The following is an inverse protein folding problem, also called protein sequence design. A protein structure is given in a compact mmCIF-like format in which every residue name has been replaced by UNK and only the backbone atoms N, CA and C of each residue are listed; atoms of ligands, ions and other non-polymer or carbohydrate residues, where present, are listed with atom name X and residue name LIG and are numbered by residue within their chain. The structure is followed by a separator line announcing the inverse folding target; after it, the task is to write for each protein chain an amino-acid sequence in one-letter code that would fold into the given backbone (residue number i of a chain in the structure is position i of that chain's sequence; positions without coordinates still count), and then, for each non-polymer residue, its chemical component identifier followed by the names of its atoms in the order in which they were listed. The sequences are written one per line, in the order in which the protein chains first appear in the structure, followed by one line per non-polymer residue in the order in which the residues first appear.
data_IF_692627175676
#
_entry.id   IF_692627175676
#
_cell.length_a   1.000
_cell.length_b   1.000
_cell.length_c   1.000
_cell.angle_alpha   90.00
_cell.angle_beta   90.00
_cell.angle_gamma   90.00
#
_symmetry.space_group_name_H-M   'P 1'
#
loop_
_entity.id
_entity.type
_entity.pdbx_description
1 polymer ?
#
# COMPACT_ATOMS: atom_id res chain seq x y z
N UNK A 1 24.13 -0.94 -18.19
CA UNK A 1 23.75 -2.16 -17.09
C UNK A 1 24.69 -2.00 -15.79
N UNK A 2 24.43 -1.50 -14.83
CA UNK A 2 24.75 -1.81 -13.81
C UNK A 2 24.83 -3.32 -13.02
N UNK A 3 25.63 -4.05 -13.33
CA UNK A 3 26.01 -5.37 -12.87
C UNK A 3 25.97 -5.07 -11.07
N UNK A 4 25.06 -5.24 -10.68
CA UNK A 4 24.98 -5.21 -9.18
C UNK A 4 25.81 -6.61 -8.29
N UNK A 5 26.89 -6.46 -8.10
CA UNK A 5 27.78 -7.20 -7.69
C UNK A 5 27.27 -7.73 -5.94
N UNK A 6 26.65 -8.79 -6.43
CA UNK A 6 25.54 -9.30 -4.80
C UNK A 6 26.68 -9.72 -3.76
N UNK A 7 28.29 -9.63 -4.17
CA UNK A 7 29.14 -10.43 -3.45
C UNK A 7 29.20 -9.10 -2.38
N UNK A 8 29.15 -8.70 -2.61
CA UNK A 8 29.68 -6.74 -2.13
C UNK A 8 28.46 -6.81 -0.95
N UNK A 9 27.18 -7.26 -1.25
CA UNK A 9 25.86 -6.73 -0.49
C UNK A 9 25.90 -7.77 1.14
N UNK A 10 25.58 -6.72 2.00
CA UNK A 10 25.11 -6.78 2.71
C UNK A 10 23.80 -8.38 2.79
N UNK A 11 23.55 -9.41 3.61
CA UNK A 11 22.55 -10.34 3.33
C UNK A 11 20.91 -9.25 3.84
N UNK A 12 20.95 -8.06 4.24
CA UNK A 12 20.03 -7.50 3.86
C UNK A 12 19.32 -6.50 3.01
N UNK A 13 20.76 -5.85 2.29
CA UNK A 13 20.97 -4.96 1.44
C UNK A 13 20.09 -6.04 -0.04
N UNK A 14 21.07 -7.30 0.21
CA UNK A 14 20.88 -8.19 -0.97
C UNK A 14 19.63 -8.68 -0.98
N UNK A 15 18.51 -9.08 -0.39
CA UNK A 15 17.39 -9.56 0.02
C UNK A 15 16.33 -8.54 -0.60
N UNK A 16 16.63 -7.37 -0.40
CA UNK A 16 15.78 -6.55 -1.13
C UNK A 16 16.34 -6.36 -2.94
N UNK A 17 17.78 -6.23 -2.73
CA UNK A 17 17.96 -6.67 -4.44
C UNK A 17 17.70 -7.55 -5.19
N UNK A 18 17.67 -8.71 -5.09
CA UNK A 18 17.17 -10.36 -5.71
C UNK A 18 15.71 -10.16 -5.29
N UNK A 19 14.76 -9.34 -4.51
CA UNK A 19 13.08 -9.81 -4.17
C UNK A 19 12.16 -9.17 -5.48
N UNK A 20 12.69 -8.40 -6.55
CA UNK A 20 11.96 -8.19 -7.72
C UNK A 20 12.13 -9.34 -8.58
N UNK A 21 13.34 -10.14 -8.59
CA UNK A 21 13.20 -11.27 -9.47
C UNK A 21 12.90 -12.45 -8.98
N UNK A 22 12.82 -12.14 -7.47
CA UNK A 22 11.91 -13.34 -6.96
C UNK A 22 10.85 -13.43 -7.19
N UNK A 23 10.08 -11.99 -6.97
CA UNK A 23 8.20 -11.92 -7.21
C UNK A 23 8.16 -12.01 -8.77
N UNK A 24 9.54 -11.99 -10.15
CA UNK A 24 8.86 -12.42 -11.52
C UNK A 24 9.08 -13.98 -11.66
N UNK A 25 10.20 -14.32 -10.57
CA UNK A 25 10.01 -16.11 -10.71
C UNK A 25 8.89 -16.89 -10.12
N UNK A 26 8.21 -16.05 -9.03
CA UNK A 26 6.97 -16.75 -7.95
C UNK A 26 5.78 -16.53 -8.99
N UNK A 27 5.63 -15.74 -10.30
CA UNK A 27 4.42 -16.30 -11.32
C UNK A 27 4.27 -18.02 -11.49
N UNK A 28 5.30 -18.07 -11.79
CA UNK A 28 5.16 -19.88 -12.09
C UNK A 28 5.34 -21.03 -10.89
N UNK A 29 6.01 -20.63 -9.82
CA UNK A 29 6.33 -21.62 -8.44
C UNK A 29 5.76 -21.02 -7.64
N UNK A 30 5.17 -19.68 -7.72
CA UNK A 30 4.91 -19.51 -6.01
C UNK A 30 5.76 -18.91 -5.52
N UNK A 31 5.60 -18.05 -4.03
CA UNK A 31 6.68 -17.65 -3.08
C UNK A 31 6.92 -18.64 -2.19
N UNK A 32 8.26 -19.40 -3.19
CA UNK A 32 8.79 -20.54 -2.84
C UNK A 32 10.33 -20.67 -2.63
N UNK A 33 10.76 -21.72 -2.34
CA UNK A 33 12.37 -22.16 -2.71
C UNK A 33 12.65 -22.08 -3.80
N UNK A 34 11.96 -23.00 -4.91
CA UNK A 34 12.37 -22.76 -6.17
C UNK A 34 12.41 -21.58 -6.78
N UNK A 35 11.44 -20.46 -6.57
CA UNK A 35 11.57 -18.97 -6.85
C UNK A 35 12.69 -18.41 -6.45
N UNK A 36 13.13 -18.39 -4.87
CA UNK A 36 14.52 -18.15 -5.13
C UNK A 36 15.57 -18.37 -5.73
N UNK A 37 15.98 -20.04 -6.26
CA UNK A 37 16.93 -20.20 -6.61
C UNK A 37 16.78 -19.89 -7.91
N UNK A 38 15.85 -19.97 -8.58
CA UNK A 38 15.54 -19.50 -10.45
C UNK A 38 15.87 -17.96 -10.28
N UNK A 39 15.41 -17.14 -8.88
CA UNK A 39 16.10 -15.73 -9.39
C UNK A 39 17.31 -15.61 -9.09
N UNK A 40 18.15 -16.47 -8.03
CA UNK A 40 19.52 -15.96 -7.68
C UNK A 40 20.13 -16.49 -8.89
N UNK A 41 19.90 -17.57 -9.82
CA UNK A 41 20.56 -18.43 -10.72
C UNK A 41 20.39 -16.98 -11.87
N UNK A 42 18.87 -16.99 -12.34
CA UNK A 42 18.80 -15.81 -13.44
C UNK A 42 19.71 -14.39 -13.05
N UNK A 43 19.81 -14.02 -11.66
CA UNK A 43 20.65 -12.52 -11.49
C UNK A 43 22.07 -12.75 -11.39
N UNK A 44 22.37 -14.40 -11.08
CA UNK A 44 23.85 -14.51 -11.10
C UNK A 44 24.55 -14.43 -9.67
N UNK A 45 23.32 -14.32 -8.65
CA UNK A 45 23.62 -14.36 -7.02
C UNK A 45 24.17 -16.07 -7.16
N UNK A 46 24.78 -16.08 -6.11
CA UNK A 46 25.38 -17.88 -5.10
C UNK A 46 24.13 -18.00 -4.41
N UNK A 47 23.73 -19.36 -5.06
CA UNK A 47 22.71 -19.66 -4.11
C UNK A 47 22.26 -20.09 -2.91
N UNK A 48 23.63 -20.39 -2.33
CA UNK A 48 23.74 -20.44 -0.36
C UNK A 48 23.79 -18.87 -0.22
N UNK A 49 24.12 -18.31 -0.61
CA UNK A 49 24.20 -16.87 -0.58
C UNK A 49 23.14 -15.99 -0.32
N UNK A 50 21.85 -16.58 -1.51
CA UNK A 50 20.59 -16.39 -0.91
C UNK A 50 19.77 -16.79 -0.39
N UNK A 51 19.83 -18.60 -0.15
CA UNK A 51 19.36 -19.22 0.99
C UNK A 51 19.72 -18.42 2.16
N UNK A 52 21.03 -18.19 2.39
CA UNK A 52 21.76 -17.47 3.76
C UNK A 52 20.69 -16.07 4.04
N UNK A 53 20.01 -15.40 2.84
CA UNK A 53 19.45 -14.07 3.09
C UNK A 53 17.74 -14.62 3.15
N UNK A 54 17.49 -15.57 2.74
CA UNK A 54 16.22 -16.13 2.93
C UNK A 54 15.99 -17.27 3.63
N UNK A 55 16.54 -17.57 5.07
CA UNK A 55 16.32 -18.62 5.67
C UNK A 55 15.27 -19.75 5.34
N UNK A 56 15.54 -20.90 5.48
CA UNK A 56 13.84 -22.00 4.94
C UNK A 56 12.68 -21.25 3.89
N UNK A 57 13.55 -20.02 2.91
CA UNK A 57 12.87 -19.50 2.01
C UNK A 57 11.23 -19.29 2.37
N UNK A 58 11.07 -18.92 3.30
CA UNK A 58 9.52 -18.39 4.01
C UNK A 58 9.03 -17.17 3.28
N UNK A 59 7.88 -17.55 2.63
CA UNK A 59 6.89 -16.70 1.65
C UNK A 59 6.56 -15.16 2.10
N UNK A 60 6.43 -15.08 3.30
CA UNK A 60 6.07 -13.93 3.99
C UNK A 60 7.32 -12.94 4.11
N UNK A 61 8.71 -13.92 3.94
CA UNK A 61 10.20 -13.18 4.27
C UNK A 61 10.68 -12.49 2.96
N UNK A 62 9.70 -13.10 1.56
CA UNK A 62 10.60 -12.93 0.16
C UNK A 62 9.29 -11.85 -0.29
N UNK A 63 7.94 -11.94 0.09
CA UNK A 63 7.23 -10.72 0.12
C UNK A 63 7.36 -9.67 0.66
N UNK A 64 8.02 -9.50 2.14
CA UNK A 64 8.30 -8.90 2.87
C UNK A 64 9.29 -7.71 1.94
N UNK A 65 10.48 -8.14 1.77
CA UNK A 65 11.06 -7.89 0.80
C UNK A 65 11.00 -7.30 -0.57
N UNK A 66 10.23 -7.57 -1.13
CA UNK A 66 9.41 -7.20 -2.42
C UNK A 66 8.76 -6.00 -2.46
N UNK A 67 8.00 -6.37 -0.83
CA UNK A 67 7.07 -4.78 -1.44
C UNK A 67 8.11 -3.94 -0.27
N UNK A 68 9.04 -4.12 0.22
CA UNK A 68 9.83 -3.13 0.46
C UNK A 68 11.02 -2.22 -1.01
N UNK A 69 11.29 -3.55 -1.55
CA UNK A 69 11.75 -2.90 -2.89
C UNK A 69 10.90 -2.03 -3.77
N UNK A 70 9.62 -2.16 -4.17
CA UNK A 70 8.85 -1.72 -4.39
C UNK A 70 8.27 -0.27 -3.87
N UNK A 71 8.44 -0.16 -2.37
CA UNK A 71 8.22 0.88 -1.48
C UNK A 71 9.40 1.77 -1.84
N UNK A 72 10.56 1.17 -1.54
CA UNK A 72 11.70 1.78 -2.23
C UNK A 72 11.58 2.78 -3.61
N UNK A 73 11.58 1.60 -4.74
CA UNK A 73 11.38 2.36 -5.76
C UNK A 73 10.34 3.56 -6.32
N UNK A 74 9.37 3.49 -5.42
CA UNK A 74 8.31 4.16 -5.16
C UNK A 74 8.91 5.94 -4.73
N UNK A 75 9.79 5.83 -3.65
CA UNK A 75 10.32 6.88 -3.01
C UNK A 75 11.38 7.25 -3.79
N UNK A 76 11.88 6.63 -4.52
CA UNK A 76 13.36 6.85 -5.37
C UNK A 76 12.39 7.86 -6.65
N UNK A 77 11.42 7.16 -7.46
CA UNK A 77 11.08 7.68 -8.31
C UNK A 77 10.19 9.14 -8.12
N UNK A 78 9.23 9.08 -7.51
CA UNK A 78 8.73 9.86 -6.72
C UNK A 78 9.28 10.59 -5.72
N UNK A 79 10.40 12.03 -5.31
CA UNK A 79 10.72 12.22 -3.94
C UNK A 79 9.75 13.63 -3.40
N UNK A 80 9.64 13.64 -2.10
CA UNK A 80 8.78 14.79 -1.79
C UNK A 80 8.54 16.01 -2.82
N UNK A 81 9.85 16.33 -3.20
CA UNK A 81 9.54 17.80 -3.76
C UNK A 81 9.19 17.67 -5.03
N UNK A 82 9.58 16.74 -5.79
CA UNK A 82 8.47 16.58 -7.33
C UNK A 82 6.70 16.36 -6.61
N UNK A 83 6.33 15.72 -6.00
CA UNK A 83 5.00 15.62 -5.31
C UNK A 83 5.05 17.06 -5.24
N UNK A 84 5.09 17.70 -4.62
CA UNK A 84 5.23 18.98 -3.92
C UNK A 84 4.13 20.31 -4.39
N UNK A 85 4.15 20.15 -6.27
CA UNK A 85 3.62 20.70 -6.76
C UNK A 85 2.32 20.73 -7.16
N UNK A 86 1.65 19.09 -7.25
CA UNK A 86 0.19 18.72 -6.98
C UNK A 86 -0.40 18.80 -5.46
N UNK A 87 -1.72 18.62 -5.47
CA UNK A 87 -2.50 18.78 -4.73
C UNK A 87 -2.52 17.29 -3.91
N UNK A 88 -2.74 16.98 -2.49
CA UNK A 88 -2.46 15.86 -1.61
C UNK A 88 -3.71 15.12 -2.42
N UNK A 89 -4.27 14.99 -2.82
CA UNK A 89 -5.21 13.98 -3.53
C UNK A 89 -4.42 12.92 -4.71
N UNK A 90 -3.68 14.32 -5.95
CA UNK A 90 -3.07 13.85 -6.75
C UNK A 90 -1.76 12.74 -6.60
N UNK A 91 -1.26 13.64 -5.76
CA UNK A 91 0.14 12.51 -5.24
C UNK A 91 -0.41 11.22 -4.25
N UNK A 92 -1.33 11.36 -3.93
CA UNK A 92 -2.21 10.06 -2.93
C UNK A 92 -2.51 8.90 -4.30
N UNK A 93 -2.80 9.44 -4.91
CA UNK A 93 -3.02 8.68 -6.71
C UNK A 93 -2.06 8.64 -7.36
N UNK A 94 -1.01 9.23 -7.36
CA UNK A 94 0.26 8.95 -8.09
C UNK A 94 0.92 8.14 -7.32
N UNK A 95 1.09 8.15 -6.23
CA UNK A 95 1.82 6.82 -5.43
C UNK A 95 1.60 5.39 -5.34
N UNK A 96 -0.38 5.61 -5.20
CA UNK A 96 -0.83 3.85 -5.57
C UNK A 96 -0.87 3.78 -7.03
N UNK A 97 -0.59 4.46 -8.13
CA UNK A 97 -0.80 4.64 -9.20
C UNK A 97 0.26 3.53 -9.65
N UNK A 98 1.26 4.22 -8.98
CA UNK A 98 2.94 3.90 -8.86
C UNK A 98 3.11 2.40 -8.85
N UNK A 99 2.38 1.72 -7.79
CA UNK A 99 2.68 0.46 -6.98
C UNK A 99 1.98 -0.54 -8.10
N UNK A 100 0.69 0.15 -8.83
CA UNK A 100 -0.48 -0.88 -9.38
C UNK A 100 0.83 -1.33 -10.57
N UNK A 101 1.51 -0.10 -11.12
CA UNK A 101 2.07 -0.16 -12.55
C UNK A 101 3.29 -1.29 -12.22
N UNK A 102 3.86 -0.85 -11.20
CA UNK A 102 5.48 -1.78 -10.81
C UNK A 102 4.90 -3.18 -11.16
N UNK A 103 3.92 -3.39 -10.99
CA UNK A 103 3.41 -4.98 -10.84
C UNK A 103 2.89 -5.92 -11.50
N UNK A 104 2.32 -4.51 -12.65
CA UNK A 104 1.27 -5.01 -13.52
C UNK A 104 1.83 -6.28 -14.97
N UNK A 105 2.81 -6.59 -14.81
CA UNK A 105 3.76 -7.53 -15.44
C UNK A 105 3.68 -8.65 -14.57
N UNK A 106 3.14 -8.71 -13.64
CA UNK A 106 3.78 -10.33 -12.64
C UNK A 106 2.45 -9.95 -11.80
N UNK A 107 1.27 -10.02 -12.19
CA UNK A 107 -0.08 -9.83 -11.19
C UNK A 107 -0.70 -11.11 -10.93
N UNK A 108 -0.28 -12.38 -11.61
CA UNK A 108 -0.38 -13.46 -10.83
C UNK A 108 0.86 -13.62 -9.60
N UNK A 109 1.90 -13.24 -9.47
CA UNK A 109 2.66 -12.96 -8.13
C UNK A 109 2.35 -12.26 -7.02
N UNK A 110 1.48 -11.50 -7.54
CA UNK A 110 1.08 -10.17 -6.50
C UNK A 110 -0.53 -11.21 -5.86
N UNK A 111 -1.47 -11.98 -7.00
CA UNK A 111 -2.41 -12.96 -6.54
C UNK A 111 -2.05 -13.85 -5.25
N UNK A 112 -0.73 -14.49 -5.82
CA UNK A 112 -0.25 -15.67 -4.74
C UNK A 112 -0.07 -14.69 -3.73
N UNK A 113 0.89 -13.51 -3.63
CA UNK A 113 0.94 -12.83 -2.69
C UNK A 113 0.14 -12.37 -1.70
N UNK A 114 -1.05 -11.60 -2.25
CA UNK A 114 -2.20 -12.15 -1.40
C UNK A 114 -2.96 -13.12 -0.65
N UNK A 115 -2.78 -14.32 -1.27
CA UNK A 115 -3.08 -15.47 -0.94
C UNK A 115 -2.26 -16.19 0.48
N UNK A 116 -1.03 -16.24 0.19
CA UNK A 116 -0.36 -15.92 1.41
C UNK A 116 -0.27 -14.85 2.64
N UNK A 117 -0.49 -13.43 2.47
CA UNK A 117 -0.51 -12.83 3.23
C UNK A 117 -2.39 -12.56 3.65
N UNK A 118 -3.06 -13.13 3.30
CA UNK A 118 -4.02 -13.49 4.12
C UNK A 118 -4.81 -14.75 5.06
N UNK A 119 -3.34 -15.46 5.06
CA UNK A 119 -3.51 -16.85 6.26
C UNK A 119 -3.71 -16.22 7.47
N UNK A 120 -4.04 -16.68 8.21
CA UNK A 120 -4.32 -16.66 10.00
C UNK A 120 -2.81 -16.08 10.45
N UNK A 121 -1.93 -16.74 10.38
CA UNK A 121 -0.86 -16.96 10.68
C UNK A 121 0.12 -15.62 10.44
N UNK A 122 -0.03 -15.13 9.06
CA UNK A 122 0.87 -14.39 8.36
C UNK A 122 -0.20 -12.63 8.77
N UNK A 123 -1.46 -12.77 8.99
CA UNK A 123 -2.43 -11.51 9.05
C UNK A 123 -1.81 -10.00 9.80
N UNK A 124 -1.11 -10.75 11.02
CA UNK A 124 -0.60 -9.30 11.74
C UNK A 124 0.52 -8.85 10.83
N UNK A 125 1.42 -8.92 10.56
CA UNK A 125 2.72 -9.31 9.80
C UNK A 125 2.03 -8.17 8.02
N UNK A 126 1.10 -9.25 7.88
CA UNK A 126 0.21 -8.21 6.36
C UNK A 126 0.06 -7.02 6.65
N UNK A 127 -0.95 -6.70 8.24
CA UNK A 127 -1.61 -5.94 8.47
C UNK A 127 -0.70 -4.91 8.46
N UNK A 128 0.57 -4.91 9.43
CA UNK A 128 2.24 -4.02 9.43
C UNK A 128 2.44 -3.31 8.12
N UNK A 129 2.62 -4.25 7.31
CA UNK A 129 3.38 -4.20 5.75
C UNK A 129 2.39 -2.91 5.61
N UNK A 130 1.26 -3.00 4.95
CA UNK A 130 0.36 -2.39 4.53
C UNK A 130 -0.04 -1.05 5.06
N UNK A 131 0.33 -1.18 6.53
CA UNK A 131 0.14 0.01 6.86
C UNK A 131 1.32 0.88 7.02
N UNK A 132 2.60 -0.09 7.08
CA UNK A 132 4.46 0.72 6.45
C UNK A 132 4.04 1.32 4.95
N UNK A 133 3.38 0.68 4.29
CA UNK A 133 3.88 1.26 3.09
C UNK A 133 2.43 2.53 3.06
N UNK A 134 1.40 2.49 3.39
CA UNK A 134 0.18 3.49 3.77
C UNK A 134 1.16 4.64 4.29
N UNK A 135 2.00 3.99 5.75
CA UNK A 135 2.28 5.46 6.31
C UNK A 135 3.98 6.29 4.71
N UNK A 136 4.06 5.52 4.48
CA UNK A 136 5.57 5.81 3.02
C UNK A 136 5.20 6.75 2.56
N UNK A 137 3.69 6.44 1.66
CA UNK A 137 3.25 7.26 0.71
C UNK A 137 2.50 8.49 1.58
N UNK A 138 2.16 8.52 2.82
CA UNK A 138 1.79 9.75 3.45
C UNK A 138 2.67 10.58 3.47
N UNK A 139 3.89 10.47 3.79
CA UNK A 139 5.05 11.08 4.47
C UNK A 139 5.52 11.43 2.93
N UNK A 140 6.11 10.91 1.69
CA UNK A 140 6.42 11.30 0.57
C UNK A 140 5.23 12.40 -0.26
N UNK A 141 4.14 12.22 0.19
CA UNK A 141 2.57 13.09 0.21
C UNK A 141 2.72 14.27 1.32
N UNK A 142 3.79 14.45 1.82
CA UNK A 142 3.85 15.94 3.07
C UNK A 142 2.87 15.87 4.23
N UNK A 143 2.72 14.38 4.53
CA UNK A 143 1.94 14.83 5.97
C UNK A 143 2.76 14.50 6.68
N UNK A 144 2.10 15.80 7.67
CA UNK A 144 3.37 15.92 8.96
C UNK A 144 2.19 15.61 10.05
N UNK A 145 1.41 15.09 10.05
CA UNK A 145 0.30 14.65 10.94
C UNK A 145 1.10 13.77 12.22
N UNK A 146 0.70 14.40 13.61
CA UNK A 146 1.16 12.97 14.48
C UNK A 146 -0.34 12.98 15.65
N UNK A 147 -1.28 13.64 15.22
CA UNK A 147 -2.24 13.61 16.09
C UNK A 147 -3.38 12.77 15.61
N UNK A 148 -4.47 12.76 16.01
CA UNK A 148 -5.72 11.43 15.37
C UNK A 148 -5.88 11.28 13.60
N UNK A 149 -5.20 12.39 13.18
CA UNK A 149 -5.62 12.34 11.98
C UNK A 149 -4.15 11.29 11.39
N UNK A 150 -2.71 11.13 11.72
CA UNK A 150 -2.21 10.36 11.72
C UNK A 150 -2.73 8.77 11.44
N UNK A 151 -3.10 8.50 12.26
CA UNK A 151 -3.75 7.13 12.24
C UNK A 151 -4.88 7.07 11.26
N UNK A 152 -6.05 7.71 11.31
CA UNK A 152 -7.32 7.73 10.37
C UNK A 152 -6.64 7.58 8.65
N UNK A 153 -5.72 8.64 8.18
CA UNK A 153 -5.26 8.45 7.20
C UNK A 153 -4.74 7.16 6.37
N UNK A 154 -4.06 6.51 7.35
CA UNK A 154 -2.99 5.35 7.17
C UNK A 154 -3.70 4.09 7.26
N UNK A 155 -4.96 3.92 7.96
CA UNK A 155 -5.80 2.99 8.30
C UNK A 155 -6.41 3.03 6.47
N UNK A 156 -7.12 4.61 6.39
CA UNK A 156 -8.23 4.78 5.04
C UNK A 156 -7.80 4.34 4.06
N UNK A 157 -6.31 4.58 4.00
CA UNK A 157 -5.56 4.45 2.41
C UNK A 157 -4.53 3.03 2.08
N UNK A 158 -4.60 2.64 3.51
CA UNK A 158 -4.05 1.03 3.53
C UNK A 158 -5.42 0.11 2.89
N UNK A 159 -6.82 0.02 3.55
CA UNK A 159 -7.98 0.16 3.52
C UNK A 159 -8.11 0.30 1.98
N UNK A 160 -7.77 1.06 1.08
CA UNK A 160 -8.30 1.63 -0.37
C UNK A 160 -6.96 0.94 -1.21
N UNK A 161 -5.95 0.62 -0.63
CA UNK A 161 -4.71 0.02 -1.37
C UNK A 161 -5.09 -1.41 -1.49
N UNK A 162 -5.40 -2.34 0.07
CA UNK A 162 -5.86 -3.54 -0.49
C UNK A 162 -7.17 -3.59 -0.57
N UNK A 163 -7.83 -3.15 -1.27
CA UNK A 163 -9.11 -2.98 -1.81
C UNK A 163 -8.64 -2.88 -3.39
N UNK A 164 -8.01 -1.98 -3.45
CA UNK A 164 -7.48 -1.92 -5.27
C UNK A 164 -6.76 -3.18 -5.70
N UNK A 165 -6.20 -3.47 -5.00
CA UNK A 165 -5.11 -4.89 -4.93
C UNK A 165 -6.03 -6.06 -5.00
N UNK A 166 -6.99 -6.50 -4.61
CA UNK A 166 -7.78 -7.30 -4.78
C UNK A 166 -8.61 -7.18 -6.15
N UNK A 167 -9.05 -5.91 -6.50
CA UNK A 167 -9.76 -5.69 -7.68
C UNK A 167 -8.47 -6.08 -9.04
N UNK A 168 -7.49 -5.29 -8.63
CA UNK A 168 -6.34 -5.30 -9.63
C UNK A 168 -6.17 -6.85 -9.98
N UNK A 169 -5.83 -7.87 -9.14
CA UNK A 169 -5.63 -8.94 -9.62
C UNK A 169 -6.73 -9.94 -10.60
N UNK A 170 -7.95 -9.18 -10.82
CA UNK A 170 -9.17 -9.76 -10.77
C UNK A 170 -9.48 -9.10 -12.49
N UNK A 171 -8.79 -7.98 -12.70
CA UNK A 171 -8.89 -6.87 -13.85
C UNK A 171 -8.19 -7.29 -14.78
N UNK A 172 -8.71 -7.97 -16.00
CA UNK A 172 -8.64 -8.06 -17.59
C UNK A 172 -8.48 -7.00 -18.55
N UNK A 173 -8.94 -6.08 -18.32
CA UNK A 173 -9.34 -4.70 -19.29
C UNK A 173 -7.88 -4.24 -19.58
N UNK A 174 -7.65 -3.70 -20.88
CA UNK A 174 -6.86 -2.98 -20.89
C UNK A 174 -5.72 -1.64 -20.24
N UNK A 175 -5.15 -2.29 -19.99
CA UNK A 175 -4.38 -1.35 -19.09
C UNK A 175 -4.49 -1.21 -17.38
N UNK A 176 -5.12 -2.39 -17.21
CA UNK A 176 -5.89 -2.29 -15.97
C UNK A 176 -7.09 -0.91 -15.63
N UNK A 177 -7.89 -0.85 -16.74
CA UNK A 177 -8.81 0.45 -17.01
C UNK A 177 -9.44 -0.21 -15.48
N UNK A 178 -10.07 -0.97 -15.18
CA UNK A 178 -11.61 -1.06 -14.35
C UNK A 178 -10.55 -0.86 -12.92
N UNK A 179 -9.28 -1.40 -12.63
CA UNK A 179 -8.60 -0.97 -11.16
C UNK A 179 -8.53 0.28 -11.10
N UNK A 180 -8.10 1.09 -12.18
CA UNK A 180 -7.73 2.50 -12.20
C UNK A 180 -9.08 3.63 -11.64
N UNK A 181 -10.18 3.04 -12.39
CA UNK A 181 -11.76 3.65 -12.01
C UNK A 181 -12.49 3.34 -10.43
N UNK A 182 -11.90 2.08 -10.33
CA UNK A 182 -12.07 1.82 -8.96
C UNK A 182 -11.36 2.68 -8.14
N UNK A 183 -10.10 2.86 -7.99
CA UNK A 183 -9.19 4.02 -7.36
C UNK A 183 -9.83 4.95 -7.32
N UNK A 184 -9.99 5.76 -8.81
CA UNK A 184 -10.66 6.77 -8.17
C UNK A 184 -12.02 6.78 -7.50
N UNK A 185 -13.00 6.19 -7.62
CA UNK A 185 -13.83 6.32 -7.21
C UNK A 185 -13.82 6.10 -5.73
N UNK A 186 -12.93 5.68 -4.74
CA UNK A 186 -12.20 5.20 -3.92
C UNK A 186 -11.84 6.40 -2.95
N UNK A 187 -11.03 7.02 -4.03
CA UNK A 187 -10.20 8.35 -3.40
C UNK A 187 -11.39 9.36 -3.49
N UNK A 188 -12.63 9.55 -4.27
CA UNK A 188 -13.40 10.28 -4.52
C UNK A 188 -14.60 9.72 -3.26
N UNK A 189 -14.90 8.51 -3.01
CA UNK A 189 -15.67 8.61 -1.67
C UNK A 189 -15.00 9.37 -0.50
N UNK A 190 -13.75 9.12 0.01
CA UNK A 190 -12.85 10.07 1.48
C UNK A 190 -13.43 11.05 1.16
N UNK A 191 -13.24 11.90 -0.23
CA UNK A 191 -13.19 13.36 -0.38
C UNK A 191 -14.60 13.41 -0.03
N UNK A 192 -15.90 13.19 -0.52
CA UNK A 192 -17.27 12.95 0.22
C UNK A 192 -17.72 12.85 1.24
N UNK A 193 -16.91 11.99 2.09
CA UNK A 193 -17.21 11.57 3.57
C UNK A 193 -16.46 12.76 4.10
N UNK A 194 -15.46 13.45 3.97
CA UNK A 194 -14.56 14.06 4.86
C UNK A 194 -15.76 15.72 4.54
N UNK A 195 -16.01 15.85 3.34
CA UNK A 195 -16.83 17.21 3.21
C UNK A 195 -18.21 17.10 4.05
N UNK A 196 -18.61 15.96 4.04
CA UNK A 196 -20.05 15.09 5.24
C UNK A 196 -19.87 15.19 6.21
N UNK A 197 -18.64 15.01 7.22
CA UNK A 197 -18.24 14.74 8.29
C UNK A 197 -17.83 16.24 8.68
N UNK A 198 -17.32 17.10 8.19
CA UNK A 198 -17.15 18.75 7.95
C UNK A 198 -18.38 19.19 8.21
N UNK A 199 -19.42 19.28 7.22
CA UNK A 199 -21.01 19.37 7.42
C UNK A 199 -21.45 19.58 8.73
N UNK A 200 -21.15 18.21 9.24
CA UNK A 200 -22.20 17.59 10.36
C UNK A 200 -21.69 18.20 11.60
N UNK A 201 -20.18 18.37 11.58
CA UNK A 201 -19.19 18.67 13.03
C UNK A 201 -18.85 20.26 12.70
N UNK A 202 -19.05 21.11 11.63
CA UNK A 202 -18.92 22.48 11.54
C UNK A 202 -19.84 23.12 12.93
N UNK A 203 -19.55 23.53 14.07
CA UNK A 203 -20.06 24.25 15.32
C UNK A 203 -21.36 25.21 14.57
N UNK A 204 -21.23 25.55 13.66
CA UNK A 204 -22.33 26.88 13.53
C UNK A 204 -23.71 26.56 13.21
N UNK A 205 -23.91 25.54 13.21
CA UNK A 205 -25.19 25.02 13.22
C UNK A 205 -25.72 25.58 14.82
N UNK A 206 -26.51 26.46 14.62
CA UNK A 206 -27.74 26.85 15.49
C UNK A 206 -28.83 25.24 15.79
N UNK A 207 -28.34 24.32 16.05
CA UNK A 207 -29.11 23.09 16.71
C UNK A 207 -30.34 23.53 17.20
N UNK A 208 -31.55 23.60 16.51
CA UNK A 208 -32.66 23.73 17.77
C UNK A 208 -32.68 22.96 19.30
N UNK A 209 -32.48 24.24 19.85
CA UNK A 209 -32.02 23.66 21.05
C UNK A 209 -33.67 22.41 21.51
N UNK A 210 -32.97 21.48 21.48
CA UNK A 210 -33.92 20.37 22.63
C UNK A 210 -34.82 21.01 24.23
N UNK A 211 -33.32 21.67 24.67
CA UNK A 211 -33.55 22.26 25.94
C UNK A 211 -34.20 23.73 25.67
N UNK A 212 -34.21 23.92 24.97
CA UNK A 212 -35.65 25.39 24.46
C UNK A 212 -37.34 24.58 23.92
N UNK A 213 -36.90 23.51 23.06
CA UNK A 213 -38.10 22.79 22.75
C UNK A 213 -38.99 22.67 24.14
N UNK A 214 -38.01 21.77 25.04
CA UNK A 214 -38.58 21.01 26.41
C UNK A 214 -39.14 22.12 26.98
N UNK A 215 -38.48 23.29 27.14
CA UNK A 215 -38.72 24.24 27.94
C UNK A 215 -40.39 24.97 27.46
N UNK A 216 -40.40 25.26 25.88
CA UNK A 216 -41.69 25.43 25.66
C UNK A 216 -43.08 24.40 26.08
N UNK A 217 -42.73 23.04 25.88
CA UNK A 217 -44.05 21.99 26.27
C UNK A 217 -43.78 22.00 27.70
N UNK A 218 -42.76 22.46 28.97
CA UNK A 218 -43.49 22.70 30.23
C UNK A 218 -43.49 24.10 30.76
N UNK A 219 -43.52 25.10 30.06
CA UNK A 219 -43.83 26.09 29.95
C UNK A 219 -44.78 26.42 28.63
N UNK A 220 -46.04 26.61 28.81
CA UNK A 220 -47.11 27.25 27.72
C UNK A 220 -47.10 28.64 27.80
N UNK A 221 -46.29 29.44 27.08
CA UNK A 221 -46.80 30.79 27.43
C UNK A 221 -48.08 31.11 27.10
N UNK A 222 -48.57 31.82 28.04
CA UNK A 222 -50.18 32.56 27.91
C UNK A 222 -50.57 33.30 26.86
#
# INVERSE_FOLDING_TARGET
MITTDFADLTLDELRIALAPDIAASAIFDGWSQAALVAAAEMAGCDVDIARLAFPGAKPMDMIEAWITSVDSAMAAEWPAERLATSKIRERIRTLVAFRLHAVAHIDEAVRRALAVMAQPQNAPRALKLGWRSADIMWRLAGDTATDYNHYSKRAILAGIYSATLAVFVNDDSEGKADTHAFLDRRIDGVMRFEKAKAQLLNKDRELPSLTRFLGRLRYPAR
#
